data_IF_931471062902
#
_entry.id   IF_931471062902
#
_cell.length_a   1.000
_cell.length_b   1.000
_cell.length_c   1.000
_cell.angle_alpha   90.00
_cell.angle_beta   90.00
_cell.angle_gamma   90.00
#
_symmetry.space_group_name_H-M   'P 1'
#
loop_
_entity.id
_entity.type
_entity.pdbx_description
1 polymer ?
#
# COMPACT_ATOMS: atom_id res chain seq x y z
N UNK A 1 11.90 -47.82 46.67
CA UNK A 1 13.42 -47.45 45.89
C UNK A 1 12.81 -45.79 44.55
N UNK A 2 11.63 -45.43 44.88
CA UNK A 2 10.86 -44.84 43.78
C UNK A 2 10.90 -43.13 44.39
N UNK A 3 10.98 -42.97 45.58
CA UNK A 3 10.95 -40.99 45.78
C UNK A 3 12.11 -41.10 45.52
N UNK A 4 13.63 -41.05 45.61
CA UNK A 4 14.41 -40.46 45.53
C UNK A 4 14.80 -40.54 44.11
N UNK A 5 14.10 -41.60 43.27
CA UNK A 5 14.34 -41.29 41.98
C UNK A 5 13.47 -40.30 41.01
N UNK A 6 12.48 -40.15 41.31
CA UNK A 6 11.59 -38.88 41.13
C UNK A 6 12.23 -37.47 41.26
N UNK A 7 12.83 -37.49 42.60
CA UNK A 7 13.50 -36.20 42.88
C UNK A 7 14.77 -35.59 42.18
N UNK A 8 15.66 -36.76 41.76
CA UNK A 8 16.73 -36.76 40.88
C UNK A 8 16.55 -36.76 39.50
N UNK A 9 15.24 -37.07 39.45
CA UNK A 9 15.00 -36.66 37.92
C UNK A 9 14.14 -35.78 37.50
N UNK A 10 13.63 -35.24 38.01
CA UNK A 10 13.03 -34.13 38.54
C UNK A 10 14.16 -32.56 38.45
N UNK A 11 14.96 -32.70 39.61
CA UNK A 11 16.05 -31.92 39.35
C UNK A 11 16.70 -31.96 38.19
N UNK A 12 17.34 -33.19 37.99
CA UNK A 12 18.12 -33.50 36.54
C UNK A 12 17.50 -32.71 35.29
N UNK A 13 16.08 -32.83 35.21
CA UNK A 13 15.42 -32.05 34.12
C UNK A 13 15.80 -30.92 33.99
N UNK A 14 14.95 -30.35 34.93
CA UNK A 14 15.57 -28.51 35.64
C UNK A 14 16.81 -27.95 35.55
N UNK A 15 18.06 -28.51 35.81
CA UNK A 15 19.03 -28.12 36.05
C UNK A 15 20.13 -28.12 34.13
N UNK A 16 19.43 -29.59 33.88
CA UNK A 16 20.04 -29.62 32.02
C UNK A 16 19.35 -28.65 31.43
N UNK A 17 18.09 -28.60 31.60
CA UNK A 17 17.35 -27.53 30.34
C UNK A 17 17.93 -26.44 30.88
N UNK A 18 18.07 -25.91 32.06
CA UNK A 18 18.62 -24.14 32.25
C UNK A 18 20.32 -24.21 31.76
N UNK A 19 20.98 -25.52 31.57
CA UNK A 19 22.14 -25.49 31.72
C UNK A 19 22.52 -25.49 29.88
N UNK A 20 21.67 -26.24 29.78
CA UNK A 20 21.34 -26.53 27.90
C UNK A 20 21.05 -24.76 26.78
N UNK A 21 20.17 -24.33 27.82
CA UNK A 21 20.09 -23.23 27.37
C UNK A 21 20.51 -22.22 27.47
N UNK A 22 21.57 -21.92 28.62
CA UNK A 22 22.89 -21.01 29.00
C UNK A 22 23.74 -21.13 27.86
N UNK A 23 24.61 -22.72 27.88
CA UNK A 23 25.29 -23.03 27.14
C UNK A 23 24.90 -23.08 25.32
N UNK A 24 23.50 -22.87 25.28
CA UNK A 24 23.21 -23.23 23.52
C UNK A 24 23.19 -21.58 23.09
N UNK A 25 22.68 -20.87 24.05
CA UNK A 25 22.69 -19.13 23.83
C UNK A 25 24.17 -18.80 23.88
N UNK A 26 25.48 -19.05 24.71
CA UNK A 26 26.74 -18.52 24.88
C UNK A 26 27.20 -19.26 23.25
N UNK A 27 26.91 -20.48 23.01
CA UNK A 27 27.46 -21.06 21.95
C UNK A 27 26.21 -20.08 20.23
N UNK A 28 25.31 -19.91 20.12
CA UNK A 28 24.99 -18.82 19.66
C UNK A 28 25.66 -16.93 18.87
N UNK A 29 25.46 -16.63 20.11
CA UNK A 29 26.83 -15.42 20.72
C UNK A 29 27.76 -15.75 19.61
N UNK A 30 28.66 -16.50 20.32
CA UNK A 30 29.83 -17.41 19.81
C UNK A 30 30.13 -17.47 18.45
N UNK A 31 29.30 -18.50 17.80
CA UNK A 31 29.45 -19.25 16.63
C UNK A 31 29.03 -18.12 15.25
N UNK A 32 27.66 -17.87 15.91
CA UNK A 32 26.84 -16.78 14.64
C UNK A 32 27.15 -15.44 14.99
N UNK A 33 28.24 -15.56 13.77
CA UNK A 33 28.68 -13.77 13.36
C UNK A 33 27.76 -12.97 13.23
N UNK A 34 27.09 -12.34 13.99
CA UNK A 34 26.74 -10.89 13.48
C UNK A 34 27.07 -9.83 12.70
N UNK A 35 27.85 -10.27 11.64
CA UNK A 35 28.21 -9.69 10.78
C UNK A 35 27.34 -9.39 9.88
N UNK A 36 26.69 -8.97 9.31
CA UNK A 36 26.00 -8.54 8.24
C UNK A 36 26.83 -7.95 7.17
N UNK A 37 27.36 -8.60 6.15
CA UNK A 37 28.38 -7.96 4.73
C UNK A 37 27.54 -6.80 3.68
N UNK A 38 28.36 -5.65 4.33
CA UNK A 38 27.11 -4.75 3.37
C UNK A 38 27.41 -5.30 2.02
N UNK A 39 25.93 -5.28 1.13
CA UNK A 39 26.12 -5.49 0.11
C UNK A 39 27.10 -4.33 -0.94
N UNK A 40 27.61 -4.95 -1.97
CA UNK A 40 28.54 -3.68 -2.89
C UNK A 40 27.46 -3.44 -3.86
N UNK A 41 26.62 -1.50 -3.33
CA UNK A 41 25.98 -0.99 -4.13
C UNK A 41 26.77 -0.90 -5.63
N UNK A 42 26.23 -1.57 -6.44
CA UNK A 42 26.64 -1.12 -8.40
C UNK A 42 25.06 -0.92 -9.04
N UNK A 43 25.42 -0.01 -10.14
CA UNK A 43 24.64 0.56 -11.05
C UNK A 43 23.71 -0.75 -11.80
N UNK A 44 22.09 -0.77 -11.60
CA UNK A 44 21.73 -2.08 -12.41
C UNK A 44 22.01 -2.22 -13.95
N UNK A 45 23.15 -1.21 -14.55
CA UNK A 45 23.62 -1.53 -15.77
C UNK A 45 24.90 -1.98 -15.88
N UNK A 46 25.58 -2.17 -14.71
CA UNK A 46 26.63 -3.22 -14.44
C UNK A 46 26.31 -4.63 -13.62
N UNK A 47 25.34 -4.76 -13.89
CA UNK A 47 24.65 -6.39 -13.22
C UNK A 47 24.06 -7.52 -14.30
N UNK A 48 24.65 -8.22 -14.05
CA UNK A 48 24.39 -9.60 -14.93
C UNK A 48 22.63 -9.86 -15.78
N UNK A 49 22.75 -10.75 -16.60
CA UNK A 49 21.56 -10.45 -16.88
C UNK A 49 20.71 -11.61 -16.12
N UNK A 50 21.07 -12.74 -15.50
CA UNK A 50 20.36 -13.51 -14.28
C UNK A 50 19.97 -12.64 -13.48
N UNK A 51 21.00 -11.95 -12.67
CA UNK A 51 20.30 -11.22 -11.32
C UNK A 51 19.60 -10.09 -11.66
N UNK A 52 19.51 -9.43 -13.20
CA UNK A 52 18.70 -8.49 -13.13
C UNK A 52 17.26 -9.43 -13.19
N UNK A 53 17.51 -10.44 -13.95
CA UNK A 53 15.76 -11.39 -14.23
C UNK A 53 15.61 -11.84 -13.28
N UNK A 54 15.98 -12.27 -11.80
CA UNK A 54 15.68 -12.39 -10.75
C UNK A 54 14.95 -11.45 -9.99
N UNK A 55 15.51 -9.96 -10.26
CA UNK A 55 15.23 -9.20 -9.47
C UNK A 55 13.40 -7.84 -10.14
N UNK A 56 13.44 -8.71 -11.63
CA UNK A 56 12.23 -8.08 -12.25
C UNK A 56 10.80 -8.60 -11.47
N UNK A 57 10.64 -9.52 -10.92
CA UNK A 57 9.42 -9.29 -10.08
C UNK A 57 9.19 -8.78 -8.32
N UNK A 58 10.35 -8.56 -8.44
CA UNK A 58 10.55 -7.69 -7.11
C UNK A 58 10.07 -6.06 -7.11
N UNK A 59 10.34 -5.88 -8.19
CA UNK A 59 10.14 -4.44 -9.10
C UNK A 59 8.86 -3.97 -8.39
N UNK A 60 8.71 -3.05 -7.74
CA UNK A 60 7.47 -2.16 -7.05
C UNK A 60 6.15 -1.91 -8.70
N UNK A 61 4.98 -1.72 -8.09
CA UNK A 61 3.84 -1.97 -9.57
C UNK A 61 4.15 -0.72 -10.19
N UNK A 62 4.50 0.51 -9.11
CA UNK A 62 4.54 1.99 -9.97
C UNK A 62 5.69 2.18 -10.94
N UNK A 63 7.07 1.18 -10.60
CA UNK A 63 7.63 1.44 -11.91
C UNK A 63 7.43 0.49 -12.92
N UNK A 64 6.60 -0.48 -12.68
CA UNK A 64 5.99 -1.92 -13.70
C UNK A 64 4.95 -1.08 -14.61
N UNK A 65 4.17 -0.41 -13.85
CA UNK A 65 2.08 0.30 -14.24
C UNK A 65 2.39 1.44 -14.45
N UNK A 66 4.01 2.35 -14.37
CA UNK A 66 3.65 4.18 -14.42
C UNK A 66 2.44 4.48 -14.70
N UNK A 67 1.65 4.43 -15.78
CA UNK A 67 0.27 5.05 -16.49
C UNK A 67 -0.75 4.47 -15.54
N UNK A 68 -0.55 3.58 -15.10
CA UNK A 68 -1.67 3.21 -14.03
C UNK A 68 -1.80 4.06 -12.78
N UNK A 69 -0.46 3.81 -12.28
CA UNK A 69 -0.60 5.02 -11.10
C UNK A 69 -0.69 6.85 -11.78
N UNK A 70 -0.28 6.85 -12.83
CA UNK A 70 -0.51 8.34 -12.83
C UNK A 70 -1.66 8.24 -12.95
N UNK A 71 -2.82 8.11 -13.14
CA UNK A 71 -4.05 8.13 -13.79
C UNK A 71 -4.41 8.87 -14.31
N UNK A 72 -3.54 9.16 -15.94
CA UNK A 72 -3.58 9.79 -17.13
C UNK A 72 -4.28 9.14 -18.33
N UNK A 73 -4.62 8.14 -18.03
CA UNK A 73 -5.95 7.21 -18.45
C UNK A 73 -7.28 7.61 -18.40
N UNK A 74 -7.27 7.87 -17.10
CA UNK A 74 -8.73 8.40 -16.25
C UNK A 74 -8.57 9.75 -16.57
N UNK A 75 -7.67 10.76 -17.48
CA UNK A 75 -8.03 12.30 -17.14
C UNK A 75 -8.51 12.11 -18.67
N UNK A 76 -7.97 11.41 -19.88
CA UNK A 76 -8.38 10.99 -21.09
C UNK A 76 -9.97 10.24 -21.22
N UNK A 77 -10.15 9.58 -20.58
CA UNK A 77 -11.72 9.03 -20.08
C UNK A 77 -12.62 9.89 -19.93
N UNK A 78 -12.04 10.84 -19.02
CA UNK A 78 -13.19 11.57 -18.34
C UNK A 78 -13.07 12.18 -19.17
N UNK A 79 -12.36 13.05 -20.15
CA UNK A 79 -12.56 14.06 -21.28
C UNK A 79 -13.63 13.67 -22.33
N UNK A 80 -13.34 12.27 -22.84
CA UNK A 80 -14.10 11.40 -23.96
C UNK A 80 -15.21 11.07 -23.26
N UNK A 81 -16.03 11.25 -21.78
CA UNK A 81 -17.22 11.15 -21.09
C UNK A 81 -17.88 12.74 -21.23
N UNK A 82 -16.73 13.72 -21.18
CA UNK A 82 -17.36 14.78 -20.52
C UNK A 82 -18.28 15.54 -21.52
N UNK A 83 -18.45 15.45 -22.94
CA UNK A 83 -19.77 15.93 -24.10
C UNK A 83 -20.75 15.25 -23.54
N UNK A 84 -20.61 13.88 -23.00
CA UNK A 84 -22.02 13.14 -22.55
C UNK A 84 -22.60 13.51 -21.33
N UNK A 85 -21.58 13.83 -20.64
CA UNK A 85 -21.81 14.23 -19.27
C UNK A 85 -22.26 15.14 -19.36
N UNK A 86 -21.99 16.13 -19.90
CA UNK A 86 -22.34 17.77 -19.67
C UNK A 86 -23.63 18.18 -20.19
N UNK A 87 -24.36 17.24 -21.24
CA UNK A 87 -25.74 17.57 -21.39
C UNK A 87 -26.95 17.01 -20.68
N UNK A 88 -26.37 15.75 -19.88
CA UNK A 88 -27.10 15.52 -18.83
C UNK A 88 -27.10 16.13 -17.66
N UNK A 89 -26.09 16.47 -16.71
CA UNK A 89 -25.81 17.70 -16.30
C UNK A 89 -26.58 19.03 -16.01
N UNK A 90 -26.37 19.42 -17.32
CA UNK A 90 -26.90 21.08 -17.69
C UNK A 90 -28.52 20.69 -17.69
N UNK A 91 -28.67 19.71 -18.31
CA UNK A 91 -30.25 19.38 -18.18
C UNK A 91 -30.59 19.48 -16.77
N UNK A 92 -29.97 18.67 -16.24
CA UNK A 92 -30.59 18.46 -14.64
C UNK A 92 -30.48 19.60 -14.24
N UNK A 93 -29.07 20.40 -14.01
CA UNK A 93 -28.76 21.74 -13.09
C UNK A 93 -29.85 22.69 -13.45
N UNK A 94 -30.17 22.76 -14.91
CA UNK A 94 -31.12 23.92 -15.39
C UNK A 94 -32.29 23.51 -14.48
N UNK A 95 -32.75 22.09 -14.86
CA UNK A 95 -34.40 21.46 -14.14
C UNK A 95 -34.23 21.97 -12.29
N UNK A 96 -33.22 21.69 -11.43
CA UNK A 96 -33.26 22.20 -10.28
C UNK A 96 -33.34 23.50 -10.08
N UNK A 97 -32.29 24.10 -10.73
CA UNK A 97 -32.07 25.92 -10.29
C UNK A 97 -33.48 26.88 -11.25
N UNK A 98 -34.18 26.18 -12.19
CA UNK A 98 -35.86 26.74 -12.42
C UNK A 98 -36.33 27.14 -11.33
N UNK A 99 -36.80 26.25 -10.55
CA UNK A 99 -37.68 26.54 -9.42
C UNK A 99 -37.43 26.96 -8.60
N UNK A 100 -35.85 27.41 -8.31
CA UNK A 100 -35.14 28.34 -7.02
C UNK A 100 -35.30 29.77 -7.92
N UNK A 101 -35.16 29.62 -8.84
CA UNK A 101 -34.79 31.15 -9.40
C UNK A 101 -36.18 31.57 -9.65
N UNK A 102 -37.06 30.85 -9.97
CA UNK A 102 -38.47 30.80 -9.56
C UNK A 102 -39.04 31.81 -8.37
N UNK A 103 -38.53 31.00 -7.16
CA UNK A 103 -38.72 31.37 -5.98
C UNK A 103 -38.46 32.84 -5.58
N UNK A 104 -37.07 33.08 -6.20
CA UNK A 104 -36.19 34.50 -5.96
C UNK A 104 -36.24 35.60 -6.51
N UNK A 105 -36.72 35.39 -7.73
CA UNK A 105 -37.04 36.48 -8.73
C UNK A 105 -38.56 37.52 -8.06
N UNK A 106 -39.32 37.33 -7.71
CA UNK A 106 -40.14 38.22 -6.81
C UNK A 106 -39.68 38.74 -5.73
N UNK A 107 -38.56 38.05 -4.47
CA UNK A 107 -37.98 38.69 -3.58
C UNK A 107 -37.22 39.85 -4.07
N UNK A 108 -36.49 40.03 -5.11
CA UNK A 108 -35.20 40.54 -5.96
C UNK A 108 -35.97 41.52 -6.74
N UNK A 109 -36.85 41.32 -7.00
CA UNK A 109 -37.95 42.09 -8.25
C UNK A 109 -37.07 42.27 -9.64
N UNK A 110 -36.80 41.15 -10.21
CA UNK A 110 -35.88 40.48 -11.12
C UNK A 110 -37.19 40.92 -12.04
N UNK A 111 -36.80 40.98 -13.35
CA UNK A 111 -37.95 40.50 -14.66
C UNK A 111 -38.05 39.45 -15.40
N UNK A 112 -36.84 39.13 -15.33
CA UNK A 112 -36.42 37.48 -16.31
C UNK A 112 -34.81 37.15 -15.95
N UNK A 113 -34.54 35.52 -15.51
CA UNK A 113 -33.69 35.27 -15.93
C UNK A 113 -33.88 33.35 -16.82
N UNK A 114 -32.77 34.07 -17.42
CA UNK A 114 -32.97 32.72 -18.67
C UNK A 114 -31.43 31.76 -18.79
N UNK A 115 -30.91 30.72 -19.06
CA UNK A 115 -30.20 30.45 -18.88
C UNK A 115 -29.44 30.71 -20.83
N UNK A 116 -28.17 30.79 -20.76
CA UNK A 116 -27.60 30.79 -21.91
C UNK A 116 -27.37 29.76 -22.58
N UNK A 117 -27.47 29.29 -23.91
CA UNK A 117 -27.62 27.77 -24.30
C UNK A 117 -26.64 27.56 -24.86
#
# INVERSE_FOLDING_TARGET
MGFFSTIFGFCGFGLGISIGLVAGYFLFIYVQSTDVQNPEIRPLVDQDTETLQRMLPEIPLWVKNPDYDRLDWLNKFLEYMWPYLDKAICKTAKEIANPIIAEEIPKYKIESVEFEN
#
